data_IF_279435807302
#
_entry.id   IF_279435807302
#
_cell.length_a   1.000
_cell.length_b   1.000
_cell.length_c   1.000
_cell.angle_alpha   90.00
_cell.angle_beta   90.00
_cell.angle_gamma   90.00
#
_symmetry.space_group_name_H-M   'P 1'
#
loop_
_entity.id
_entity.type
_entity.pdbx_description
1 polymer ?
#
# COMPACT_ATOMS: atom_id res chain seq x y z
N UNK A 1 13.44 2.93 14.93
CA UNK A 1 13.38 3.55 13.26
C UNK A 1 13.15 5.37 13.79
N UNK A 2 13.91 5.83 12.67
CA UNK A 2 13.00 7.17 12.53
C UNK A 2 11.99 7.18 11.59
N UNK A 3 11.06 8.31 11.38
CA UNK A 3 10.11 8.22 11.58
C UNK A 3 9.18 8.04 9.68
N UNK A 4 9.85 7.62 8.86
CA UNK A 4 10.24 8.38 7.86
C UNK A 4 9.10 7.58 6.54
N UNK A 5 8.07 6.96 7.30
CA UNK A 5 7.03 6.17 6.09
C UNK A 5 5.75 6.44 6.71
N UNK A 6 4.74 7.60 6.49
CA UNK A 6 3.64 7.18 6.74
C UNK A 6 3.08 6.81 4.89
N UNK A 7 3.15 5.43 4.43
CA UNK A 7 2.68 5.11 3.51
C UNK A 7 3.23 3.30 3.46
N UNK A 8 2.05 2.12 3.03
CA UNK A 8 1.62 1.52 4.22
C UNK A 8 3.29 0.08 3.09
N UNK A 9 4.00 0.09 4.16
CA UNK A 9 4.92 -1.40 4.48
C UNK A 9 4.61 -1.45 5.91
N UNK A 10 3.97 -2.69 5.87
CA UNK A 10 3.81 -2.74 7.71
C UNK A 10 4.06 -1.87 8.48
N UNK A 11 2.89 -1.20 9.30
CA UNK A 11 3.17 0.07 10.39
C UNK A 11 4.06 0.01 10.99
N UNK A 12 4.59 -1.34 11.80
CA UNK A 12 5.42 -1.44 12.61
C UNK A 12 5.80 -3.08 12.66
N UNK A 13 6.70 -3.43 13.29
CA UNK A 13 7.06 -5.25 13.75
C UNK A 13 6.05 -5.78 13.66
N UNK A 14 5.13 -5.50 14.42
CA UNK A 14 3.89 -6.17 14.88
C UNK A 14 3.21 -6.56 13.86
N UNK A 15 3.15 -5.15 13.10
CA UNK A 15 2.40 -5.80 11.97
C UNK A 15 2.94 -6.44 10.75
N UNK A 16 4.45 -6.71 10.52
CA UNK A 16 5.42 -7.25 10.22
C UNK A 16 5.25 -8.82 10.37
N UNK A 17 5.30 -8.86 11.75
CA UNK A 17 4.85 -10.16 12.43
C UNK A 17 4.20 -10.95 12.17
N UNK A 18 2.58 -10.23 12.15
CA UNK A 18 1.17 -10.59 11.31
C UNK A 18 1.69 -11.11 9.89
N UNK A 19 1.68 -10.35 9.21
CA UNK A 19 1.80 -10.87 7.37
C UNK A 19 3.09 -11.76 7.92
N UNK A 20 4.13 -12.04 8.45
CA UNK A 20 5.32 -13.12 7.99
C UNK A 20 4.55 -14.39 8.85
N UNK A 21 3.76 -14.76 9.08
CA UNK A 21 3.14 -15.84 9.55
C UNK A 21 2.22 -16.44 7.83
N UNK A 22 2.54 -17.60 7.92
CA UNK A 22 2.25 -18.24 6.64
C UNK A 22 0.67 -18.21 6.33
N UNK A 23 -0.54 -18.68 7.63
CA UNK A 23 -1.11 -18.85 7.79
C UNK A 23 -2.45 -17.73 7.34
N UNK A 24 -1.80 -16.24 7.44
CA UNK A 24 -2.03 -14.97 7.52
C UNK A 24 -2.21 -14.58 6.15
N UNK A 25 -1.22 -15.09 5.36
CA UNK A 25 -0.79 -15.05 3.92
C UNK A 25 -1.50 -15.51 3.09
N UNK A 26 -1.99 -17.01 3.49
CA UNK A 26 -2.45 -17.49 2.99
C UNK A 26 -4.26 -16.95 2.85
N UNK A 27 -4.70 -16.82 3.91
CA UNK A 27 -6.00 -16.10 3.97
C UNK A 27 -6.08 -14.68 3.38
N UNK A 28 -5.47 -13.91 3.40
CA UNK A 28 -4.84 -13.07 2.63
C UNK A 28 -5.50 -12.73 1.05
N UNK A 29 -4.85 -13.78 0.86
CA UNK A 29 -4.59 -14.22 -0.76
C UNK A 29 -5.58 -14.68 -0.91
N UNK A 30 -6.44 -15.28 -0.70
CA UNK A 30 -7.62 -15.85 -0.92
C UNK A 30 -8.96 -15.38 -0.83
N UNK A 31 -9.09 -14.14 0.76
CA UNK A 31 -9.59 -12.99 0.45
C UNK A 31 -9.10 -12.15 -0.75
N UNK A 32 -8.06 -12.01 -0.98
CA UNK A 32 -7.80 -10.74 -2.37
C UNK A 32 -8.52 -11.70 -3.88
N UNK A 33 -8.11 -12.65 -4.07
CA UNK A 33 -9.17 -13.86 -4.85
C UNK A 33 -10.32 -13.46 -4.97
N UNK A 34 -11.03 -13.68 -3.62
CA UNK A 34 -12.44 -13.24 -3.88
C UNK A 34 -12.86 -11.71 -3.66
N UNK A 35 -12.30 -10.76 -3.67
CA UNK A 35 -12.86 -9.72 -3.69
C UNK A 35 -13.46 -9.69 -5.39
N UNK A 36 -14.54 -8.84 -5.15
CA UNK A 36 -15.02 -7.62 -3.96
C UNK A 36 -15.90 -8.68 -2.86
N UNK A 37 -16.33 -9.55 -3.51
CA UNK A 37 -17.76 -10.37 -2.48
C UNK A 37 -17.12 -11.01 -1.27
N UNK A 38 -16.18 -10.98 -0.88
CA UNK A 38 -15.40 -11.92 0.37
C UNK A 38 -15.60 -13.02 0.43
N UNK A 39 -15.21 -13.86 1.72
CA UNK A 39 -15.28 -15.89 2.11
C UNK A 39 -15.84 -15.63 3.37
N UNK A 40 -16.80 -16.90 3.77
CA UNK A 40 -17.06 -16.70 4.95
C UNK A 40 -15.61 -17.64 5.42
N UNK A 41 -15.96 -17.74 6.85
CA UNK A 41 -14.54 -18.56 7.58
C UNK A 41 -14.59 -20.46 7.73
N UNK A 42 -15.88 -20.75 6.72
CA UNK A 42 -15.76 -22.21 6.01
C UNK A 42 -15.32 -21.94 5.23
N UNK A 43 -15.48 -21.55 3.91
CA UNK A 43 -15.14 -21.21 2.73
C UNK A 43 -13.46 -20.79 2.58
N UNK A 44 -13.37 -20.11 3.52
CA UNK A 44 -11.29 -20.21 4.15
C UNK A 44 -10.91 -21.23 4.42
N UNK A 45 -11.68 -21.90 4.87
CA UNK A 45 -10.89 -23.73 5.33
C UNK A 45 -10.82 -24.56 3.96
N UNK A 46 -12.08 -24.13 3.49
CA UNK A 46 -11.59 -25.34 2.28
C UNK A 46 -10.74 -24.13 0.99
N UNK A 47 -10.74 -23.06 0.51
CA UNK A 47 -9.63 -22.79 0.12
C UNK A 47 -8.27 -22.88 0.10
N UNK A 48 -8.32 -22.27 1.59
CA UNK A 48 -6.76 -22.29 1.79
C UNK A 48 -6.13 -23.53 2.86
N UNK A 49 -6.79 -25.04 2.82
CA UNK A 49 -6.12 -26.04 3.11
C UNK A 49 -6.08 -26.15 4.79
N UNK A 50 -6.48 -24.64 5.57
CA UNK A 50 -6.13 -24.89 6.74
C UNK A 50 -7.47 -25.27 7.64
N UNK A 51 -7.19 -25.86 8.86
CA UNK A 51 -7.60 -26.23 9.78
C UNK A 51 -8.97 -25.11 10.07
N UNK A 52 -10.09 -25.53 10.46
CA UNK A 52 -11.11 -24.47 10.51
C UNK A 52 -10.80 -23.50 11.95
N UNK A 53 -9.89 -24.02 13.21
CA UNK A 53 -9.48 -23.50 14.14
C UNK A 53 -8.70 -22.52 14.22
N UNK A 54 -7.70 -22.55 13.11
CA UNK A 54 -6.51 -21.94 12.96
C UNK A 54 -7.24 -21.09 12.02
N UNK A 55 -8.21 -20.83 10.93
CA UNK A 55 -9.10 -19.92 10.41
C UNK A 55 -9.34 -18.96 10.99
N UNK A 56 -9.92 -19.23 12.48
CA UNK A 56 -10.76 -18.74 13.50
C UNK A 56 -9.63 -17.44 14.09
N UNK A 57 -8.76 -18.34 14.73
CA UNK A 57 -7.55 -17.63 15.20
C UNK A 57 -6.78 -16.78 14.21
N UNK A 58 -7.03 -16.56 13.22
CA UNK A 58 -6.08 -15.78 12.47
C UNK A 58 -7.14 -14.88 11.77
N UNK A 59 -8.60 -15.37 12.13
CA UNK A 59 -9.24 -14.25 11.96
C UNK A 59 -9.04 -13.35 12.80
N UNK A 60 -9.11 -13.42 13.94
CA UNK A 60 -9.41 -12.80 15.07
C UNK A 60 -7.86 -12.14 15.35
N UNK A 61 -6.93 -12.35 14.84
CA UNK A 61 -5.47 -11.51 14.71
C UNK A 61 -5.57 -10.63 13.39
N UNK A 62 -5.86 -10.81 12.33
CA UNK A 62 -6.56 -10.01 10.94
C UNK A 62 -7.51 -9.33 11.20
N UNK A 63 -8.31 -9.50 11.82
CA UNK A 63 -9.46 -8.21 12.68
C UNK A 63 -8.76 -7.46 13.25
N UNK A 64 -8.17 -7.62 14.64
CA UNK A 64 -7.41 -6.86 15.38
C UNK A 64 -6.55 -5.75 14.77
N UNK A 65 -6.02 -6.09 13.68
CA UNK A 65 -4.92 -5.80 12.98
C UNK A 65 -5.17 -4.60 12.10
N UNK A 66 -6.32 -4.72 11.54
CA UNK A 66 -7.00 -4.17 10.35
C UNK A 66 -7.00 -4.47 9.17
N UNK A 67 -6.59 -5.66 9.05
CA UNK A 67 -6.64 -6.54 7.84
C UNK A 67 -7.61 -6.73 7.09
N UNK A 68 -8.66 -7.42 7.66
CA UNK A 68 -10.05 -8.12 7.12
C UNK A 68 -11.14 -7.29 8.05
N UNK A 69 -12.36 -7.08 7.50
CA UNK A 69 -13.94 -6.49 8.05
C UNK A 69 -14.79 -7.39 7.34
N UNK A 70 -15.90 -7.32 8.27
CA UNK A 70 -17.14 -8.00 8.04
C UNK A 70 -18.05 -6.97 6.88
N UNK A 71 -18.35 -7.67 6.12
CA UNK A 71 -19.21 -7.46 5.46
C UNK A 71 -20.76 -8.27 5.75
N UNK A 72 -21.98 -7.51 5.96
CA UNK A 72 -23.32 -7.90 6.19
C UNK A 72 -23.92 -8.22 4.98
N UNK A 73 -24.25 -9.46 5.07
CA UNK A 73 -24.92 -9.62 4.06
C UNK A 73 -26.42 -8.64 4.06
N UNK A 74 -26.61 -8.33 3.27
CA UNK A 74 -28.35 -7.30 3.14
C UNK A 74 -29.17 -8.26 3.15
N UNK A 75 -30.00 -8.40 4.31
CA UNK A 75 -31.53 -9.38 4.64
C UNK A 75 -32.52 -8.89 3.15
N UNK A 76 -32.39 -9.92 2.53
CA UNK A 76 -33.30 -10.25 1.40
C UNK A 76 -34.68 -9.92 2.33
N UNK A 77 -35.68 -8.91 1.93
CA UNK A 77 -36.44 -8.65 2.75
C UNK A 77 -37.31 -9.90 3.37
N UNK A 78 -37.34 -10.31 4.06
CA UNK A 78 -38.62 -11.49 4.38
C UNK A 78 -39.90 -10.68 4.59
N UNK A 79 -40.85 -10.88 3.77
CA UNK A 79 -42.11 -10.12 4.61
C UNK A 79 -42.64 -11.15 5.00
N UNK A 80 -42.63 -10.89 6.61
CA UNK A 80 -43.40 -12.06 7.27
C UNK A 80 -43.20 -12.07 8.52
N UNK A 81 -44.51 -12.31 9.63
CA UNK A 81 -44.35 -11.50 11.35
C UNK A 81 -42.72 -11.99 12.16
N UNK A 82 -42.69 -10.39 12.76
CA UNK A 82 -41.48 -10.97 13.47
C UNK A 82 -41.07 -12.14 14.12
N UNK A 83 -40.03 -12.41 14.15
CA UNK A 83 -39.60 -13.91 15.04
C UNK A 83 -38.87 -13.48 16.02
N UNK A 84 -39.47 -13.96 17.00
CA UNK A 84 -39.18 -14.06 18.66
C UNK A 84 -37.71 -13.69 18.63
N UNK A 85 -36.95 -13.02 19.24
CA UNK A 85 -35.43 -12.98 20.02
C UNK A 85 -35.12 -13.50 19.10
N UNK A 86 -34.34 -13.06 18.43
CA UNK A 86 -32.82 -13.86 17.26
C UNK A 86 -31.87 -13.56 18.27
N UNK A 87 -31.16 -14.53 18.53
CA UNK A 87 -29.94 -15.03 19.04
C UNK A 87 -28.90 -14.15 18.49
N UNK A 88 -27.77 -13.51 18.99
CA UNK A 88 -27.08 -13.10 18.66
C UNK A 88 -25.81 -14.20 18.17
N UNK A 89 -25.71 -14.91 18.73
CA UNK A 89 -24.93 -15.82 18.04
C UNK A 89 -25.48 -16.66 16.45
N UNK A 90 -26.37 -16.46 15.80
CA UNK A 90 -26.77 -16.73 14.67
C UNK A 90 -26.59 -15.80 13.47
N UNK A 91 -26.66 -14.65 13.95
CA UNK A 91 -25.91 -13.67 12.77
C UNK A 91 -24.43 -13.52 13.01
N UNK A 92 -23.68 -14.53 13.91
CA UNK A 92 -22.24 -14.11 13.36
C UNK A 92 -22.02 -15.37 12.35
N UNK A 93 -22.54 -16.28 11.55
CA UNK A 93 -22.64 -17.22 10.90
C UNK A 93 -22.47 -17.05 9.49
N UNK A 94 -22.69 -15.90 9.54
CA UNK A 94 -22.55 -15.61 8.15
C UNK A 94 -22.08 -13.95 7.18
N UNK A 95 -21.39 -13.72 8.44
CA UNK A 95 -20.59 -12.39 7.86
C UNK A 95 -19.17 -12.91 7.00
N UNK A 96 -19.61 -12.77 5.94
CA UNK A 96 -18.36 -12.41 4.97
C UNK A 96 -17.30 -11.74 5.27
N UNK A 97 -16.15 -12.09 5.13
CA UNK A 97 -14.85 -11.41 5.38
C UNK A 97 -14.27 -10.95 3.90
N UNK A 98 -13.83 -9.55 3.75
CA UNK A 98 -13.40 -8.81 3.02
C UNK A 98 -12.20 -8.55 3.30
N UNK A 99 -10.95 -8.20 2.24
CA UNK A 99 -9.94 -7.08 2.80
C UNK A 99 -10.73 -6.01 2.83
N UNK A 100 -10.20 -5.16 4.15
CA UNK A 100 -10.55 -4.01 4.71
C UNK A 100 -9.46 -3.16 4.22
N UNK A 101 -9.42 -2.04 3.37
CA UNK A 101 -8.82 -1.02 2.42
C UNK A 101 -8.81 0.10 3.23
N UNK A 102 -8.74 0.05 4.47
CA UNK A 102 -9.13 1.09 5.47
C UNK A 102 -7.64 1.91 5.59
N UNK A 103 -6.80 1.70 4.83
CA UNK A 103 -5.46 2.69 5.02
C UNK A 103 -4.63 2.06 3.42
N UNK A 104 -5.54 2.60 2.61
CA UNK A 104 -4.72 2.86 1.21
C UNK A 104 -5.33 3.95 1.10
N UNK A 105 -3.81 4.93 1.17
CA UNK A 105 -4.31 6.38 0.75
C UNK A 105 -4.91 6.32 -0.85
N UNK A 106 -6.27 5.73 -0.66
CA UNK A 106 -6.83 6.45 -1.62
C UNK A 106 -7.42 7.75 -2.17
N UNK A 107 -6.84 8.43 -3.11
CA UNK A 107 -7.72 9.74 -3.79
C UNK A 107 -9.03 8.92 -3.89
N UNK A 108 -9.99 9.71 -3.47
CA UNK A 108 -11.60 9.42 -2.87
C UNK A 108 -11.70 9.00 -4.41
N UNK A 109 -11.98 8.06 -5.13
CA UNK A 109 -12.56 7.42 -6.12
C UNK A 109 -13.84 7.05 -5.92
N UNK A 110 -15.12 7.42 -6.12
CA UNK A 110 -16.02 7.21 -6.85
C UNK A 110 -15.71 6.84 -8.10
N UNK A 111 -15.82 5.69 -8.59
CA UNK A 111 -15.74 5.01 -9.85
C UNK A 111 -15.31 3.70 -10.29
N UNK A 112 -16.09 3.73 -11.35
CA UNK A 112 -16.06 2.11 -11.84
C UNK A 112 -14.58 1.52 -12.77
N UNK A 113 -13.78 2.20 -12.34
CA UNK A 113 -12.23 1.98 -12.55
C UNK A 113 -10.90 1.93 -11.75
N UNK A 114 -10.10 0.91 -12.22
CA UNK A 114 -8.97 0.28 -11.20
C UNK A 114 -8.63 1.71 -10.56
N UNK A 115 -8.38 1.47 -9.45
CA UNK A 115 -7.85 2.43 -8.79
C UNK A 115 -6.34 2.32 -8.99
N UNK A 116 -5.71 3.63 -8.72
CA UNK A 116 -4.17 3.32 -9.19
C UNK A 116 -3.41 2.62 -7.96
N UNK A 117 -2.60 2.20 -7.98
CA UNK A 117 -1.52 1.52 -7.21
C UNK A 117 -0.56 2.47 -6.24
N UNK A 118 -0.65 2.37 -5.15
CA UNK A 118 0.31 3.48 -4.05
C UNK A 118 1.78 3.38 -4.76
N UNK A 119 2.16 4.25 -4.83
CA UNK A 119 3.87 4.60 -5.21
C UNK A 119 4.82 3.68 -4.58
N UNK A 120 5.39 3.23 -5.29
CA UNK A 120 6.41 1.73 -5.32
C UNK A 120 5.90 0.73 -4.86
N UNK A 121 4.65 0.49 -4.96
CA UNK A 121 4.02 -0.65 -5.21
C UNK A 121 3.22 -1.49 -6.54
N UNK A 122 4.35 -0.97 -7.65
CA UNK A 122 3.44 -1.74 -8.58
C UNK A 122 3.83 -2.79 -9.40
N UNK A 123 3.17 -3.88 -9.53
CA UNK A 123 3.86 -5.31 -10.49
C UNK A 123 3.93 -5.09 -11.21
N UNK A 124 5.35 -5.43 -11.89
CA UNK A 124 5.68 -5.65 -13.66
C UNK A 124 4.95 -6.81 -14.17
N UNK A 125 3.98 -7.05 -15.52
CA UNK A 125 3.60 -7.83 -15.86
C UNK A 125 4.82 -8.57 -16.38
N UNK A 126 4.73 -10.01 -16.83
CA UNK A 126 6.14 -10.55 -17.40
C UNK A 126 6.30 -9.68 -18.70
N UNK A 127 7.59 -9.41 -18.74
CA UNK A 127 8.52 -9.13 -20.21
C UNK A 127 8.00 -7.08 -20.09
N UNK A 128 7.43 -6.97 -18.99
CA UNK A 128 7.49 -5.24 -18.90
C UNK A 128 9.11 -4.36 -18.81
N UNK A 129 9.32 -4.96 -17.76
CA UNK A 129 10.61 -4.59 -17.10
C UNK A 129 12.17 -4.67 -18.33
N UNK A 130 11.87 -5.49 -18.98
CA UNK A 130 12.09 -6.00 -20.73
C UNK A 130 12.29 -5.24 -21.54
N UNK A 131 10.95 -4.69 -21.59
CA UNK A 131 10.51 -4.01 -22.64
C UNK A 131 10.72 -2.49 -22.63
N UNK A 132 10.46 -1.93 -21.02
CA UNK A 132 11.40 -0.70 -20.22
C UNK A 132 12.51 -0.29 -20.71
N UNK A 133 13.43 -1.52 -20.52
CA UNK A 133 14.80 -1.04 -20.92
C UNK A 133 14.99 -0.93 -22.37
N UNK A 134 14.26 -1.61 -23.42
CA UNK A 134 14.58 -1.20 -24.29
C UNK A 134 13.59 0.09 -25.17
N UNK A 135 13.21 0.92 -24.59
CA UNK A 135 12.40 2.41 -24.46
C UNK A 135 13.66 3.36 -23.93
N UNK A 136 14.55 2.82 -23.17
CA UNK A 136 14.91 3.69 -22.10
C UNK A 136 16.56 3.53 -22.78
N UNK A 137 17.09 5.12 -23.28
CA UNK A 137 19.05 4.92 -23.09
C UNK A 137 19.50 5.11 -21.81
N UNK A 138 20.63 3.74 -21.74
CA UNK A 138 21.59 3.91 -20.79
C UNK A 138 22.09 5.01 -20.01
N UNK A 139 22.49 6.06 -21.16
CA UNK A 139 23.02 7.44 -21.09
C UNK A 139 21.66 8.66 -20.15
N UNK A 140 20.43 8.49 -21.08
CA UNK A 140 19.41 9.44 -20.11
C UNK A 140 19.20 8.82 -18.96
N UNK A 141 19.10 7.44 -18.84
CA UNK A 141 19.30 7.10 -17.16
C UNK A 141 20.16 7.69 -16.33
N UNK A 142 21.76 7.89 -16.58
CA UNK A 142 22.71 8.04 -15.83
C UNK A 142 22.55 9.53 -15.92
N UNK A 143 22.31 10.07 -16.43
CA UNK A 143 21.49 11.98 -16.46
C UNK A 143 21.28 11.76 -15.03
N UNK A 144 20.05 11.14 -15.13
CA UNK A 144 18.38 11.59 -14.41
C UNK A 144 19.25 10.53 -12.91
N UNK A 145 20.04 9.77 -12.65
CA UNK A 145 20.51 9.13 -11.81
C UNK A 145 22.00 10.31 -10.84
N UNK A 146 21.96 10.97 -11.86
CA UNK A 146 22.83 11.90 -11.12
C UNK A 146 22.29 13.28 -10.36
N UNK A 147 21.18 13.34 -11.34
CA UNK A 147 19.87 14.80 -10.76
C UNK A 147 19.63 14.02 -9.48
N UNK A 148 18.79 12.49 -9.42
CA UNK A 148 18.36 12.13 -8.08
C UNK A 148 19.45 12.08 -6.99
N UNK A 149 20.56 12.24 -7.22
CA UNK A 149 21.84 12.13 -6.36
C UNK A 149 22.31 13.39 -5.46
N UNK A 150 21.90 14.59 -7.01
CA UNK A 150 22.45 15.56 -6.27
C UNK A 150 21.01 16.25 -5.41
N UNK A 151 19.90 16.03 -5.66
CA UNK A 151 18.70 16.09 -4.54
C UNK A 151 19.10 15.64 -3.07
N UNK A 152 19.01 14.10 -3.51
CA UNK A 152 18.98 13.74 -2.19
C UNK A 152 20.46 13.96 -1.30
N UNK A 153 21.87 14.68 -1.83
CA UNK A 153 22.58 15.27 -1.45
C UNK A 153 22.24 16.23 -0.64
N UNK A 154 21.64 17.36 -1.30
CA UNK A 154 21.05 18.19 -0.96
C UNK A 154 20.11 18.34 0.53
N UNK A 155 19.08 17.33 0.36
CA UNK A 155 18.44 16.87 1.44
C UNK A 155 19.07 16.22 2.51
N UNK A 156 19.55 15.38 2.18
CA UNK A 156 20.85 14.72 3.72
C UNK A 156 21.48 15.77 4.04
N UNK A 157 22.36 16.89 3.26
CA UNK A 157 22.99 17.78 4.13
C UNK A 157 22.02 18.55 4.87
N UNK A 158 20.90 19.60 4.73
CA UNK A 158 19.78 19.93 5.34
C UNK A 158 19.45 19.18 6.91
N UNK A 159 19.26 17.99 6.67
CA UNK A 159 19.04 17.02 8.05
C UNK A 159 20.26 16.95 8.85
N UNK A 160 21.27 16.73 8.42
CA UNK A 160 22.31 16.66 9.32
C UNK A 160 23.13 18.41 10.12
N UNK A 161 22.51 19.11 9.15
CA UNK A 161 22.45 20.89 9.93
C UNK A 161 21.51 21.16 10.51
N UNK A 162 20.58 20.81 10.90
CA UNK A 162 19.51 21.08 11.50
C UNK A 162 19.35 20.02 12.90
N UNK A 163 19.46 20.28 14.13
CA UNK A 163 19.69 19.27 15.39
C UNK A 163 18.71 18.48 15.19
N UNK A 164 17.50 19.19 14.93
CA UNK A 164 16.21 18.43 15.43
C UNK A 164 15.84 17.68 14.15
N UNK A 165 16.05 18.11 13.27
CA UNK A 165 15.27 16.52 12.02
C UNK A 165 17.01 15.89 12.32
N UNK A 166 17.69 15.80 12.90
CA UNK A 166 19.19 14.96 12.16
C UNK A 166 18.71 14.22 13.72
N UNK A 167 18.28 13.93 14.75
CA UNK A 167 18.18 13.43 15.66
C UNK A 167 16.98 12.36 15.16
N UNK A 168 15.83 12.93 14.85
CA UNK A 168 14.49 12.22 14.46
C UNK A 168 14.67 11.74 13.24
N UNK A 169 15.45 12.31 12.06
CA UNK A 169 14.78 12.05 10.70
C UNK A 169 16.54 12.09 9.79
N UNK A 170 17.78 12.19 10.12
CA UNK A 170 19.05 11.67 9.67
C UNK A 170 19.24 10.22 9.43
N UNK A 171 19.40 9.60 8.79
CA UNK A 171 20.33 8.45 8.60
C UNK A 171 21.48 8.43 9.50
N UNK A 172 21.84 7.01 10.49
CA UNK A 172 23.15 6.39 11.21
C UNK A 172 24.49 6.86 9.87
N UNK A 173 25.03 7.74 10.15
CA UNK A 173 26.37 7.42 9.63
C UNK A 173 27.45 6.41 9.87
N UNK A 174 27.43 6.00 11.23
CA UNK A 174 28.07 5.23 12.19
C UNK A 174 28.44 4.01 10.76
N UNK A 175 29.45 3.22 11.12
CA UNK A 175 29.77 2.00 10.07
C UNK A 175 29.16 0.85 10.75
N UNK A 176 28.77 0.64 11.68
CA UNK A 176 28.02 -0.42 12.63
C UNK A 176 26.88 -0.22 11.84
N UNK A 177 26.17 0.16 11.28
CA UNK A 177 24.94 0.52 10.67
C UNK A 177 25.02 -0.32 9.72
N UNK A 178 26.18 -0.63 8.79
CA UNK A 178 26.28 -1.47 7.39
C UNK A 178 26.06 -3.12 7.97
N UNK A 179 24.96 -3.44 7.22
CA UNK A 179 24.43 -4.56 7.01
C UNK A 179 26.23 -5.70 7.03
N UNK A 180 26.39 -6.81 7.44
CA UNK A 180 27.64 -7.51 7.90
C UNK A 180 27.05 -8.63 6.28
N UNK A 181 26.55 -8.81 5.60
CA UNK A 181 26.06 -9.59 4.59
C UNK A 181 26.03 -9.12 3.21
N UNK A 182 25.77 -7.31 3.17
CA UNK A 182 25.10 -6.65 1.91
C UNK A 182 26.44 -5.38 1.54
N UNK A 183 27.14 -5.25 3.09
CA UNK A 183 28.11 -4.46 3.20
C UNK A 183 27.33 -2.77 2.94
N UNK A 184 25.56 -2.54 3.17
CA UNK A 184 24.82 -1.68 2.84
C UNK A 184 24.58 -1.17 4.75
N UNK A 185 24.41 -0.13 4.16
CA UNK A 185 23.62 1.14 5.67
C UNK A 185 22.16 0.33 4.93
N UNK A 186 21.21 -0.07 5.51
CA UNK A 186 19.46 -0.32 5.39
C UNK A 186 18.99 1.18 5.52
N UNK A 187 19.54 1.69 6.90
CA UNK A 187 18.60 2.88 7.50
C UNK A 187 18.81 3.88 5.95
N UNK A 188 19.67 4.61 6.01
CA UNK A 188 20.06 5.15 5.09
C UNK A 188 19.49 4.78 3.65
N UNK A 189 19.41 3.61 2.83
CA UNK A 189 18.88 2.96 2.09
C UNK A 189 17.29 3.63 2.12
N UNK A 190 16.74 3.18 3.13
CA UNK A 190 15.28 3.30 3.53
C UNK A 190 15.33 4.99 3.28
N UNK A 191 15.90 5.82 4.27
CA UNK A 191 15.55 7.09 4.13
C UNK A 191 15.92 7.85 2.40
N UNK A 192 16.76 6.97 1.75
CA UNK A 192 16.84 7.69 0.19
C UNK A 192 15.37 7.04 -0.56
N UNK A 193 15.04 5.78 -0.13
CA UNK A 193 13.77 5.75 -1.05
C UNK A 193 12.73 6.56 -0.29
N UNK A 194 12.59 7.07 0.90
CA UNK A 194 11.68 7.58 1.44
C UNK A 194 11.58 9.42 0.85
N UNK A 195 12.77 9.34 0.22
CA UNK A 195 12.95 11.09 -0.11
C UNK A 195 12.32 10.42 -1.87
N UNK A 196 13.20 9.65 -1.90
CA UNK A 196 12.20 9.50 -3.45
C UNK A 196 10.55 9.24 -4.06
N UNK A 197 10.23 8.59 -3.10
CA UNK A 197 8.71 7.97 -3.10
C UNK A 197 8.08 9.53 -2.82
N UNK A 198 7.99 10.48 -1.93
CA UNK A 198 7.85 11.37 -2.01
C UNK A 198 8.14 12.28 -2.73
N UNK A 199 9.04 12.44 -3.43
CA UNK A 199 9.36 13.11 -4.61
C UNK A 199 8.45 12.76 -5.91
N UNK A 200 8.00 11.49 -5.89
CA UNK A 200 7.26 11.02 -6.69
C UNK A 200 5.51 11.50 -6.88
N UNK A 201 5.17 11.69 -5.82
CA UNK A 201 4.35 11.57 -5.63
C UNK A 201 3.76 13.17 -5.72
N UNK A 202 4.65 14.30 -4.78
CA UNK A 202 4.50 15.44 -5.62
C UNK A 202 4.71 15.78 -6.63
N UNK A 203 5.44 14.41 -7.72
CA UNK A 203 5.98 14.93 -8.89
C UNK A 203 4.51 14.79 -9.58
N UNK A 204 3.73 13.57 -9.20
CA UNK A 204 2.05 13.51 -9.68
C UNK A 204 1.15 14.47 -9.64
N UNK A 205 1.28 15.15 -8.58
CA UNK A 205 0.41 15.84 -8.03
C UNK A 205 0.81 17.65 -8.36
N UNK A 206 1.87 17.54 -9.20
CA UNK A 206 2.62 18.73 -9.86
C UNK A 206 1.84 19.29 -11.44
N UNK A 207 1.75 20.28 -11.74
CA UNK A 207 1.32 21.06 -12.88
C UNK A 207 2.14 20.48 -13.76
N UNK A 208 3.34 20.23 -13.72
CA UNK A 208 4.31 20.20 -15.08
C UNK A 208 3.61 18.64 -15.22
N UNK A 209 3.40 17.56 -14.26
CA UNK A 209 2.76 16.14 -14.37
C UNK A 209 0.84 16.55 -15.26
N UNK A 210 0.42 16.97 -15.06
CA UNK A 210 -0.75 16.96 -15.29
C UNK A 210 -0.89 17.37 -16.73
N UNK A 211 -0.12 18.96 -16.77
CA UNK A 211 0.41 19.57 -18.03
C UNK A 211 0.72 18.26 -19.24
N UNK A 212 1.36 17.56 -18.67
CA UNK A 212 2.23 16.46 -19.52
C UNK A 212 1.40 15.91 -20.38
N UNK A 213 0.36 15.37 -19.12
CA UNK A 213 -0.60 13.84 -19.50
C UNK A 213 -1.78 14.90 -19.97
N UNK A 214 -1.92 15.88 -20.44
CA UNK A 214 -2.53 16.72 -20.69
C UNK A 214 -2.42 16.85 -22.15
N UNK A 215 -1.12 17.21 -22.65
CA UNK A 215 -0.13 17.48 -24.06
C UNK A 215 -0.08 16.24 -24.45
N UNK A 216 -0.50 14.91 -23.44
CA UNK A 216 -0.49 13.37 -23.90
C UNK A 216 -2.18 12.78 -24.52
N UNK A 217 -2.73 13.70 -24.21
CA UNK A 217 -4.23 13.40 -24.44
C UNK A 217 -4.75 12.39 -23.47
N UNK A 218 -3.91 12.08 -22.02
CA UNK A 218 -4.43 11.46 -21.35
C UNK A 218 -5.01 11.24 -20.08
N UNK A 219 -5.77 12.94 -20.23
CA UNK A 219 -6.62 13.67 -19.66
C UNK A 219 -7.80 14.67 -20.63
N UNK A 220 -8.99 14.47 -20.20
CA UNK A 220 -10.12 14.92 -20.67
C UNK A 220 -9.98 16.24 -20.43
N UNK A 221 -10.16 17.50 -21.33
CA UNK A 221 -10.56 19.04 -20.78
C UNK A 221 -11.15 19.12 -19.47
N UNK A 222 -12.08 18.76 -19.26
CA UNK A 222 -13.10 18.58 -17.81
C UNK A 222 -11.99 18.44 -16.84
N UNK A 223 -11.72 17.37 -16.98
CA UNK A 223 -10.82 16.71 -15.72
C UNK A 223 -9.71 17.23 -15.48
N UNK A 224 -8.69 18.26 -16.33
CA UNK A 224 -7.83 19.02 -16.57
C UNK A 224 -8.31 20.08 -16.11
N UNK A 225 -9.09 21.09 -16.46
CA UNK A 225 -9.90 22.06 -15.63
C UNK A 225 -10.26 21.86 -14.11
N UNK A 226 -10.50 20.99 -13.23
CA UNK A 226 -10.71 20.17 -12.32
C UNK A 226 -9.88 20.34 -11.39
N UNK A 227 -8.65 19.65 -11.98
CA UNK A 227 -7.27 19.00 -11.30
C UNK A 227 -6.67 20.57 -10.97
N UNK A 228 -6.70 21.45 -12.28
CA UNK A 228 -5.82 22.85 -12.15
C UNK A 228 -6.85 23.67 -11.16
N UNK A 229 -7.50 23.50 -10.82
CA UNK A 229 -8.45 24.44 -9.63
C UNK A 229 -7.88 23.59 -7.88
N UNK A 230 -7.08 22.41 -8.15
CA UNK A 230 -6.58 22.10 -6.73
C UNK A 230 -5.09 21.75 -6.65
N UNK A 231 -4.26 22.58 -7.67
CA UNK A 231 -3.19 22.25 -7.93
C UNK A 231 -2.30 23.99 -7.68
N UNK A 232 -2.84 24.46 -7.63
CA UNK A 232 -2.38 26.26 -7.07
C UNK A 232 -2.75 26.15 -5.58
#
# INVERSE_FOLDING_TARGET
MKNYFEGYYCRDDLHLQVINKDSNRKILNALREAYPIGLSVEELSEVTKLPIKTVYAQKAELYREYYINHVEEEKKNQRGRPSKRQDPFIFRKRARLVIEELFGVHDIYEGNKPVPLPPGHTIYSDGFAETLSKLTLKEEKNELFITLLDYARKVLSRAYNNEEIKDKWAPSNEGNYCCTQCGLNHEARDFFRAIFLNLIDEFEQSKHFVDFLKGQNMVTQNSYEKIRTTVE
#
